data_IF_915859697808
#
_entry.id   IF_915859697808
#
_cell.length_a   1.000
_cell.length_b   1.000
_cell.length_c   1.000
_cell.angle_alpha   90.00
_cell.angle_beta   90.00
_cell.angle_gamma   90.00
#
_symmetry.space_group_name_H-M   'P 1'
#
loop_
_entity.id
_entity.type
_entity.pdbx_description
1 polymer ?
#
# COMPACT_ATOMS: atom_id res chain seq x y z
N UNK A 1 -32.93 -26.90 34.70
CA UNK A 1 -32.51 -25.81 34.47
C UNK A 1 -31.04 -25.51 34.46
N UNK A 2 -30.83 -24.66 33.19
CA UNK A 2 -29.80 -24.48 31.82
C UNK A 2 -28.98 -23.81 32.62
N UNK A 3 -27.83 -24.15 33.26
CA UNK A 3 -26.91 -23.33 33.44
C UNK A 3 -25.57 -22.55 32.31
N UNK A 4 -25.77 -23.28 31.08
CA UNK A 4 -25.02 -22.90 29.48
C UNK A 4 -24.92 -21.60 29.26
N UNK A 5 -26.24 -21.23 29.13
CA UNK A 5 -26.92 -20.20 28.76
C UNK A 5 -25.87 -18.85 29.03
N UNK A 6 -25.59 -18.59 30.66
CA UNK A 6 -24.41 -17.66 30.90
C UNK A 6 -23.08 -17.44 30.21
N UNK A 7 -22.34 -18.39 29.54
CA UNK A 7 -21.32 -18.35 28.90
C UNK A 7 -21.05 -17.95 27.78
N UNK A 8 -22.12 -17.92 26.65
CA UNK A 8 -22.48 -17.36 25.40
C UNK A 8 -21.69 -16.05 25.57
N UNK A 9 -21.99 -15.23 26.07
CA UNK A 9 -21.33 -13.94 25.64
C UNK A 9 -19.91 -13.73 25.93
N UNK A 10 -19.32 -14.38 26.65
CA UNK A 10 -17.89 -14.01 26.62
C UNK A 10 -16.94 -14.59 25.54
N UNK A 11 -17.12 -15.54 24.53
CA UNK A 11 -16.91 -16.11 23.81
C UNK A 11 -17.05 -15.38 22.58
N UNK A 12 -18.01 -14.45 22.15
CA UNK A 12 -18.68 -13.39 21.01
C UNK A 12 -17.37 -12.33 21.74
N UNK A 13 -17.18 -11.74 22.56
CA UNK A 13 -16.08 -11.00 22.90
C UNK A 13 -14.54 -11.30 22.14
N UNK A 14 -14.38 -12.28 22.21
CA UNK A 14 -13.18 -12.77 21.79
C UNK A 14 -12.72 -12.56 20.86
N UNK A 15 -14.08 -13.20 19.85
CA UNK A 15 -14.17 -13.42 18.17
C UNK A 15 -14.07 -11.95 17.71
N UNK A 16 -14.57 -10.88 18.07
CA UNK A 16 -14.65 -9.69 17.62
C UNK A 16 -13.09 -8.72 17.65
N UNK A 17 -12.11 -9.47 18.56
CA UNK A 17 -11.15 -8.89 18.96
C UNK A 17 -10.14 -9.25 17.48
N UNK A 18 -9.90 -10.53 17.49
CA UNK A 18 -9.15 -10.71 16.07
C UNK A 18 -9.18 -10.58 14.88
N UNK A 19 -11.08 -10.08 14.83
CA UNK A 19 -11.21 -9.59 12.95
C UNK A 19 -10.55 -8.70 12.72
N UNK A 20 -10.47 -7.61 14.20
CA UNK A 20 -9.48 -6.49 14.10
C UNK A 20 -8.77 -6.29 13.61
N UNK A 21 -7.27 -7.60 13.98
CA UNK A 21 -6.20 -7.31 13.62
C UNK A 21 -5.76 -8.00 12.61
N UNK A 22 -6.66 -8.56 11.75
CA UNK A 22 -6.92 -9.59 10.25
C UNK A 22 -7.38 -8.56 9.21
N UNK A 23 -7.08 -7.33 9.19
CA UNK A 23 -7.70 -6.21 8.65
C UNK A 23 -6.63 -5.05 7.80
N UNK A 24 -5.06 -5.58 8.99
CA UNK A 24 -4.17 -4.90 8.01
C UNK A 24 -2.79 -5.43 7.39
N UNK A 25 -3.70 -6.34 6.53
CA UNK A 25 -2.91 -6.88 5.35
C UNK A 25 -3.75 -6.49 3.99
N UNK A 26 -4.48 -5.36 4.01
CA UNK A 26 -5.18 -5.38 2.31
C UNK A 26 -4.22 -3.66 2.52
N UNK A 27 -2.83 -3.53 2.25
CA UNK A 27 -2.38 -2.86 1.52
C UNK A 27 -2.39 -3.17 0.47
N UNK A 28 -3.11 -2.96 -0.81
CA UNK A 28 -3.20 -3.61 -2.19
C UNK A 28 -2.03 -2.74 -2.76
N UNK A 29 -0.60 -4.20 -2.71
CA UNK A 29 0.10 -3.46 -3.35
C UNK A 29 0.09 -3.48 -4.85
N UNK A 30 -0.05 -2.25 -5.45
CA UNK A 30 -0.48 -2.20 -7.06
C UNK A 30 0.24 -3.25 -7.78
N UNK A 31 -0.64 -3.95 -8.57
CA UNK A 31 0.13 -5.45 -9.42
C UNK A 31 0.96 -4.29 -10.58
N UNK A 32 1.31 -2.87 -11.09
CA UNK A 32 1.99 -1.84 -11.31
C UNK A 32 2.10 -0.97 -10.58
N UNK A 33 3.65 -0.49 -11.30
CA UNK A 33 3.71 0.61 -10.41
C UNK A 33 3.98 1.81 -11.49
N UNK A 34 3.66 2.64 -11.76
CA UNK A 34 4.19 3.89 -12.79
C UNK A 34 5.07 5.09 -12.30
N UNK A 35 6.02 5.61 -12.16
CA UNK A 35 6.49 7.36 -12.33
C UNK A 35 6.66 7.91 -13.33
N UNK A 36 6.23 8.85 -13.15
CA UNK A 36 6.83 10.33 -13.81
C UNK A 36 7.89 10.38 -13.97
N UNK A 37 8.56 10.42 -15.29
CA UNK A 37 10.16 10.51 -15.59
C UNK A 37 10.46 11.69 -15.64
N UNK A 38 10.88 12.11 -14.44
CA UNK A 38 11.75 13.57 -14.40
C UNK A 38 12.76 14.19 -15.68
N UNK A 39 12.65 13.85 -16.41
CA UNK A 39 13.43 13.98 -18.44
C UNK A 39 12.52 14.25 -19.01
N UNK A 40 11.54 13.88 -19.06
CA UNK A 40 10.09 14.06 -19.66
C UNK A 40 8.71 14.34 -18.98
N UNK A 41 8.46 15.32 -18.87
CA UNK A 41 7.05 15.75 -18.31
C UNK A 41 5.82 14.95 -18.62
N UNK A 42 4.83 14.25 -18.00
CA UNK A 42 3.89 13.67 -18.88
C UNK A 42 4.44 12.05 -19.67
N UNK A 43 5.01 11.96 -18.99
CA UNK A 43 5.55 10.43 -19.74
C UNK A 43 5.34 9.52 -18.10
N UNK A 44 4.90 8.49 -18.43
CA UNK A 44 4.68 7.61 -17.24
C UNK A 44 5.72 6.47 -17.90
N UNK A 45 7.15 5.91 -16.85
CA UNK A 45 7.33 4.82 -16.69
C UNK A 45 6.77 3.80 -15.82
N UNK A 46 7.58 2.77 -16.37
CA UNK A 46 6.84 1.38 -15.68
C UNK A 46 8.41 0.80 -15.13
N UNK A 47 7.81 1.00 -13.41
CA UNK A 47 8.77 0.98 -12.67
C UNK A 47 8.41 -0.53 -11.41
N UNK A 48 7.10 -1.26 -12.01
CA UNK A 48 6.98 -2.35 -11.39
C UNK A 48 8.19 -3.80 -11.06
N UNK A 49 9.01 -3.83 -11.87
CA UNK A 49 10.39 -4.44 -11.55
C UNK A 49 11.75 -3.95 -11.17
N UNK A 50 11.17 -2.67 -10.63
CA UNK A 50 12.60 -1.68 -9.91
C UNK A 50 12.76 -1.50 -9.06
N UNK A 51 13.18 -1.85 -8.04
CA UNK A 51 13.68 -1.62 -6.79
C UNK A 51 14.17 -0.80 -6.14
N UNK A 52 13.20 -0.09 -5.27
CA UNK A 52 13.33 1.19 -4.12
C UNK A 52 15.07 0.94 -3.49
N UNK A 53 15.80 2.04 -3.99
CA UNK A 53 16.70 2.35 -3.42
C UNK A 53 18.02 1.68 -4.10
N UNK A 54 17.67 0.75 -5.26
CA UNK A 54 18.85 0.65 -6.31
C UNK A 54 18.37 0.88 -7.81
N UNK A 55 16.97 0.56 -7.89
CA UNK A 55 16.66 1.67 -9.25
C UNK A 55 16.23 3.04 -9.22
N UNK A 56 15.77 3.89 -8.41
CA UNK A 56 15.27 4.18 -7.80
C UNK A 56 14.89 4.80 -6.66
N UNK A 57 14.83 6.41 -6.78
CA UNK A 57 14.29 6.99 -4.93
C UNK A 57 13.13 7.81 -5.08
N UNK A 58 12.58 8.06 -4.02
CA UNK A 58 11.42 8.20 -3.89
C UNK A 58 11.98 9.72 -2.60
N UNK A 59 12.54 10.84 -3.27
CA UNK A 59 12.87 11.44 -2.00
C UNK A 59 12.46 12.76 -2.16
N UNK A 60 12.07 13.37 -0.74
CA UNK A 60 11.57 14.82 -0.27
C UNK A 60 9.99 14.39 -0.48
N UNK A 61 9.31 16.05 -0.97
CA UNK A 61 8.12 15.89 -1.62
C UNK A 61 7.76 16.03 -2.63
N UNK A 62 6.44 15.42 -3.38
CA UNK A 62 6.28 14.97 -4.08
C UNK A 62 5.29 13.99 -4.60
N UNK A 63 4.54 13.45 -6.06
CA UNK A 63 4.46 12.19 -6.38
C UNK A 63 5.38 11.60 -6.81
N UNK A 64 5.83 10.41 -6.71
CA UNK A 64 6.75 9.81 -6.78
C UNK A 64 6.50 8.35 -7.56
N UNK A 65 5.57 7.84 -6.97
CA UNK A 65 4.67 6.37 -7.69
C UNK A 65 3.18 6.68 -8.16
N UNK A 66 2.81 5.85 -9.02
CA UNK A 66 1.38 5.89 -9.45
C UNK A 66 0.84 4.63 -9.35
N UNK A 67 -0.56 4.13 -9.20
CA UNK A 67 -1.17 3.20 -9.54
C UNK A 67 -1.30 3.08 -11.11
N UNK A 68 -1.14 3.82 -12.14
CA UNK A 68 -1.52 3.71 -13.35
C UNK A 68 -0.77 5.13 -13.83
N UNK A 69 -0.86 5.68 -15.34
CA UNK A 69 -0.34 6.05 -15.77
C UNK A 69 -1.45 7.49 -15.55
N UNK A 70 -0.74 8.77 -14.53
CA UNK A 70 -1.23 9.68 -14.19
C UNK A 70 -2.35 9.43 -13.60
N UNK A 71 -2.45 8.13 -12.74
CA UNK A 71 -3.73 7.75 -11.84
C UNK A 71 -3.41 7.91 -10.22
N UNK A 72 -3.71 7.45 -9.64
CA UNK A 72 -4.09 8.06 -8.15
C UNK A 72 -2.14 7.72 -7.71
N UNK A 73 -1.41 8.66 -6.81
CA UNK A 73 -0.80 8.90 -6.59
C UNK A 73 -0.62 7.59 -5.04
N UNK A 74 0.48 6.73 -5.26
CA UNK A 74 0.43 5.93 -4.29
C UNK A 74 1.89 5.61 -3.31
N UNK A 75 2.47 6.68 -3.62
CA UNK A 75 3.64 6.79 -2.78
C UNK A 75 3.89 8.02 -3.21
N UNK A 76 4.06 9.00 -1.89
CA UNK A 76 4.90 10.71 -2.32
C UNK A 76 6.06 10.56 -2.12
N UNK A 77 6.81 11.44 -3.37
CA UNK A 77 8.23 11.75 -2.84
C UNK A 77 8.30 12.28 -4.22
N UNK A 78 9.69 12.92 -4.23
CA UNK A 78 10.29 13.58 -5.97
C UNK A 78 11.02 11.84 -6.31
N UNK A 79 10.19 11.28 -7.70
CA UNK A 79 10.99 10.56 -8.28
C UNK A 79 12.52 10.39 -8.63
N UNK A 80 13.35 9.59 -8.52
CA UNK A 80 14.87 10.11 -8.93
C UNK A 80 15.40 8.59 -9.45
N UNK A 81 15.78 8.75 -10.39
CA UNK A 81 16.32 7.32 -11.13
C UNK A 81 18.16 7.71 -11.15
N UNK A 82 18.23 6.61 -9.84
CA UNK A 82 19.81 6.04 -9.56
C UNK A 82 20.49 5.87 -11.05
N UNK A 83 21.88 6.17 -11.03
CA UNK A 83 22.82 5.18 -12.45
C UNK A 83 23.24 4.29 -11.88
#
# INVERSE_FOLDING_TARGET
MIKIQKLLPALALVLGATLAMAMNIANPVPNQLFAEDPANPGQFINVTTWEPDEDYECVSTGDCLYDSPNGTVIQNGTFRILP
#
